data_IF_509837837820
#
_entry.id   IF_509837837820
#
_cell.length_a   1.000
_cell.length_b   1.000
_cell.length_c   1.000
_cell.angle_alpha   90.00
_cell.angle_beta   90.00
_cell.angle_gamma   90.00
#
_symmetry.space_group_name_H-M   'P 1'
#
loop_
_entity.id
_entity.type
_entity.pdbx_description
1 polymer ?
#
# COMPACT_ATOMS: atom_id res chain seq x y z
N UNK A 1 -19.71 21.81 75.19
CA UNK A 1 -18.76 23.12 75.61
C UNK A 1 -17.40 22.91 75.37
N UNK A 2 -16.64 23.84 74.64
CA UNK A 2 -15.47 23.30 73.97
C UNK A 2 -14.72 24.62 72.85
N UNK A 3 -14.23 25.78 73.99
CA UNK A 3 -13.43 26.67 73.57
C UNK A 3 -12.92 27.05 72.16
N UNK A 4 -14.04 28.49 72.12
CA UNK A 4 -13.43 29.53 70.55
C UNK A 4 -11.51 29.64 70.91
N UNK A 5 -10.29 29.28 70.17
CA UNK A 5 -9.62 30.33 70.11
C UNK A 5 -9.25 31.28 68.94
N UNK A 6 -9.75 32.71 68.68
CA UNK A 6 -9.23 33.16 67.52
C UNK A 6 -7.84 33.97 67.79
N UNK A 7 -7.07 33.81 66.75
CA UNK A 7 -5.79 33.83 66.59
C UNK A 7 -5.70 35.23 65.18
N UNK A 8 -5.66 36.38 65.66
CA UNK A 8 -5.81 37.73 65.18
C UNK A 8 -3.78 38.30 65.11
N UNK A 9 -3.51 38.03 63.82
CA UNK A 9 -2.27 39.12 63.72
C UNK A 9 -1.95 39.77 62.72
N UNK A 10 -2.36 40.76 62.16
CA UNK A 10 -1.78 42.03 62.33
C UNK A 10 -1.26 42.42 60.45
N UNK A 11 -1.81 42.73 60.03
CA UNK A 11 -1.63 43.48 58.63
C UNK A 11 -0.21 44.35 58.76
N UNK A 12 0.96 44.54 57.84
CA UNK A 12 1.43 45.34 57.34
C UNK A 12 1.53 45.71 56.21
N UNK A 13 1.32 47.10 55.65
CA UNK A 13 1.19 47.59 54.47
C UNK A 13 2.78 47.78 54.30
N UNK A 14 3.02 47.94 52.89
CA UNK A 14 4.18 48.60 52.30
C UNK A 14 4.61 48.28 50.70
N UNK A 15 4.01 49.16 49.96
CA UNK A 15 4.54 49.40 49.02
C UNK A 15 3.64 49.41 47.57
N UNK A 16 2.64 50.77 47.00
CA UNK A 16 2.59 50.73 45.67
C UNK A 16 4.01 50.98 44.83
N UNK A 17 4.18 49.84 44.00
CA UNK A 17 5.39 50.86 42.67
C UNK A 17 4.55 50.52 41.65
N UNK A 18 4.59 50.94 40.32
CA UNK A 18 5.01 51.17 38.96
C UNK A 18 4.19 49.68 38.31
N UNK A 19 3.47 49.69 37.43
CA UNK A 19 3.67 49.18 36.13
C UNK A 19 4.38 49.20 35.39
N UNK A 20 5.12 48.52 34.79
CA UNK A 20 6.07 48.71 33.63
C UNK A 20 6.00 46.81 33.07
N UNK A 21 5.14 47.08 31.71
CA UNK A 21 5.40 45.54 30.85
C UNK A 21 6.30 45.52 30.43
N UNK A 22 6.46 43.70 31.10
CA UNK A 22 7.53 43.19 30.02
C UNK A 22 7.38 41.43 30.04
N UNK A 23 7.30 40.88 29.01
CA UNK A 23 7.64 39.71 28.38
C UNK A 23 6.60 38.48 29.15
N UNK A 24 6.38 38.46 28.82
CA UNK A 24 5.44 36.45 28.89
C UNK A 24 7.08 36.04 29.02
N UNK A 25 7.96 35.18 30.12
CA UNK A 25 8.49 34.51 30.18
C UNK A 25 7.89 32.71 29.92
N UNK A 26 7.54 32.60 28.73
CA UNK A 26 7.26 30.55 29.08
C UNK A 26 8.20 30.50 29.62
N UNK A 27 8.05 29.53 30.43
CA UNK A 27 8.63 28.17 30.93
C UNK A 27 8.97 27.53 30.02
N UNK A 28 10.65 27.52 29.46
CA UNK A 28 11.59 26.48 28.79
C UNK A 28 11.84 25.99 29.51
N UNK A 29 12.11 24.57 29.04
CA UNK A 29 12.54 23.56 29.70
C UNK A 29 11.84 22.33 30.76
N UNK A 30 11.33 21.25 30.27
CA UNK A 30 11.94 19.79 30.14
C UNK A 30 10.64 18.85 30.56
N UNK A 31 9.72 19.27 30.12
CA UNK A 31 8.25 17.89 30.33
C UNK A 31 9.07 16.56 29.43
N UNK A 32 9.70 15.67 30.32
CA UNK A 32 10.10 14.48 30.52
C UNK A 32 8.59 13.94 29.67
N UNK A 33 9.44 13.61 27.73
CA UNK A 33 8.65 12.21 27.35
C UNK A 33 7.83 11.08 28.31
N UNK A 34 7.02 10.92 29.33
CA UNK A 34 6.75 9.57 30.56
C UNK A 34 5.25 10.27 30.67
N UNK A 35 4.86 11.07 30.44
CA UNK A 35 3.22 10.91 30.41
C UNK A 35 2.75 10.84 29.24
N UNK A 36 2.99 10.70 28.03
CA UNK A 36 1.99 10.05 27.12
C UNK A 36 1.81 8.49 27.09
N UNK A 37 0.36 8.10 27.02
CA UNK A 37 -0.18 7.07 27.41
C UNK A 37 0.26 6.17 26.91
N UNK A 38 0.62 4.49 27.11
CA UNK A 38 1.22 4.22 26.40
C UNK A 38 0.00 3.40 24.97
N UNK A 39 1.06 3.63 23.90
CA UNK A 39 0.73 3.12 22.86
C UNK A 39 -0.42 1.87 22.55
N UNK A 40 -1.59 2.43 21.80
CA UNK A 40 -2.73 1.44 21.74
C UNK A 40 -2.32 -0.30 21.61
N UNK A 41 -2.68 -1.31 22.54
CA UNK A 41 -1.91 -2.49 22.06
C UNK A 41 -2.29 -2.70 20.91
N UNK A 42 -1.50 -4.08 20.21
CA UNK A 42 -1.47 -4.33 18.84
C UNK A 42 -2.56 -4.88 19.21
N UNK A 43 -3.55 -5.24 18.26
CA UNK A 43 -4.85 -5.89 18.06
C UNK A 43 -5.38 -7.26 18.18
N UNK A 44 -3.63 -7.94 17.12
CA UNK A 44 -3.27 -9.52 16.37
C UNK A 44 -1.75 -9.13 16.77
N UNK A 45 -1.26 -10.72 17.23
CA UNK A 45 -0.01 -11.33 17.54
C UNK A 45 0.84 -11.37 16.53
N UNK A 46 -0.09 -11.98 14.95
CA UNK A 46 -0.01 -12.37 13.49
C UNK A 46 -1.10 -12.26 13.01
N UNK A 47 -0.47 -11.68 11.29
CA UNK A 47 -2.45 -11.33 10.35
C UNK A 47 -1.28 -12.05 9.04
N UNK A 48 -2.52 -13.20 8.70
CA UNK A 48 -2.38 -13.58 7.17
C UNK A 48 -2.92 -12.58 5.95
N UNK A 49 -3.89 -11.82 6.45
CA UNK A 49 -5.11 -11.23 5.61
C UNK A 49 -5.01 -9.18 6.10
N UNK A 50 -3.81 -8.81 6.19
CA UNK A 50 -3.66 -7.74 6.56
C UNK A 50 -3.90 -6.55 5.49
N UNK A 51 -4.58 -5.58 6.20
CA UNK A 51 -5.63 -4.47 5.23
C UNK A 51 -4.88 -3.07 5.57
N UNK A 52 -4.35 -2.39 4.50
CA UNK A 52 -4.01 -1.09 5.13
C UNK A 52 -5.40 -0.11 4.86
N UNK A 53 -5.39 0.86 5.81
CA UNK A 53 -6.77 2.31 5.42
C UNK A 53 -5.92 2.90 4.45
N UNK A 54 -6.91 3.22 3.20
CA UNK A 54 -6.12 4.15 2.06
C UNK A 54 -6.48 5.24 2.63
N UNK A 55 -6.61 5.85 3.35
CA UNK A 55 -6.74 7.19 4.16
C UNK A 55 -4.52 7.32 4.41
N UNK A 56 -4.12 8.69 3.85
CA UNK A 56 -2.92 9.26 4.01
C UNK A 56 -2.63 9.81 5.14
N UNK A 57 -2.54 9.32 6.01
CA UNK A 57 -2.16 8.94 7.55
C UNK A 57 -1.25 8.41 7.99
N UNK A 58 -0.29 8.99 8.40
CA UNK A 58 1.07 8.98 8.98
C UNK A 58 1.14 8.81 11.06
N UNK A 59 1.16 7.77 11.26
CA UNK A 59 1.51 6.10 10.73
C UNK A 59 -0.09 5.82 9.93
N UNK A 60 0.89 4.89 8.89
CA UNK A 60 -0.51 4.15 8.42
C UNK A 60 -1.35 3.36 9.35
N UNK A 61 -3.01 3.10 9.11
CA UNK A 61 -3.97 2.98 10.14
C UNK A 61 -3.61 1.35 9.28
N UNK A 62 -3.92 0.00 9.78
CA UNK A 62 -4.15 -1.25 9.66
C UNK A 62 -5.61 -1.88 10.49
N UNK A 63 -5.66 -2.99 9.40
CA UNK A 63 -6.53 -3.92 9.87
C UNK A 63 -6.44 -5.30 9.83
N UNK A 64 -6.41 -5.95 10.65
CA UNK A 64 -6.22 -7.62 10.24
C UNK A 64 -7.70 -8.40 10.17
N UNK A 65 -7.77 -9.01 9.07
CA UNK A 65 -8.93 -9.43 8.43
C UNK A 65 -9.37 -11.05 8.74
N UNK A 66 -8.27 -11.94 9.41
CA UNK A 66 -8.29 -13.38 9.56
C UNK A 66 -9.01 -13.40 10.17
N UNK A 67 -9.48 -14.41 9.66
CA UNK A 67 -10.88 -15.14 10.59
C UNK A 67 -10.53 -16.44 11.86
N UNK A 68 -10.57 -15.91 12.55
CA UNK A 68 -10.03 -16.42 14.22
C UNK A 68 -11.00 -17.59 14.99
N UNK A 69 -10.72 -18.16 15.54
CA UNK A 69 -11.33 -19.15 16.68
C UNK A 69 -12.17 -17.91 17.77
N UNK A 70 -11.01 -17.13 18.44
CA UNK A 70 -11.23 -16.39 19.26
C UNK A 70 -10.52 -15.36 19.09
N UNK A 71 -10.75 -13.87 19.26
CA UNK A 71 -10.27 -12.54 19.39
C UNK A 71 -9.12 -12.71 20.53
N UNK A 72 -8.12 -11.89 19.76
CA UNK A 72 -6.90 -11.32 20.79
C UNK A 72 -7.58 -10.53 22.13
N UNK A 73 -6.88 -10.27 23.52
CA UNK A 73 -7.77 -9.74 24.16
C UNK A 73 -7.68 -8.01 23.95
N UNK A 74 -6.34 -7.77 23.39
CA UNK A 74 -6.43 -6.36 22.66
C UNK A 74 -7.36 -5.76 21.72
N UNK A 75 -7.92 -6.99 20.86
CA UNK A 75 -8.70 -6.52 20.27
C UNK A 75 -10.24 -6.02 20.73
N UNK A 76 -10.84 -4.56 20.72
CA UNK A 76 -12.12 -4.23 21.27
C UNK A 76 -13.51 -4.65 20.21
N UNK A 77 -13.41 -4.74 18.53
CA UNK A 77 -14.24 -5.26 18.44
C UNK A 77 -13.92 -6.13 17.50
N UNK A 78 -14.34 -7.81 18.37
CA UNK A 78 -14.94 -9.05 17.93
C UNK A 78 -16.20 -8.54 17.44
N UNK A 79 -16.08 -9.13 15.93
CA UNK A 79 -17.52 -10.07 15.70
C UNK A 79 -17.22 -11.50 14.55
N UNK A 80 -18.05 -11.58 14.79
CA UNK A 80 -18.69 -13.14 13.85
C UNK A 80 -17.87 -12.27 11.98
N UNK A 81 -17.40 -13.66 11.68
CA UNK A 81 -17.23 -13.45 10.12
C UNK A 81 -18.66 -13.65 9.58
N UNK A 82 -18.61 -12.97 8.17
CA UNK A 82 -19.53 -13.65 7.42
C UNK A 82 -19.40 -14.65 7.13
N UNK A 83 -20.56 -15.76 6.94
CA UNK A 83 -20.73 -17.03 7.15
C UNK A 83 -20.39 -17.92 6.10
N UNK A 84 -18.76 -18.31 6.06
CA UNK A 84 -18.39 -19.01 5.07
C UNK A 84 -18.79 -20.42 5.79
N UNK A 85 -19.14 -21.21 4.51
CA UNK A 85 -19.63 -22.55 4.98
C UNK A 85 -19.28 -24.01 5.92
N UNK A 86 -18.40 -23.51 7.08
CA UNK A 86 -18.02 -24.35 8.05
C UNK A 86 -19.05 -25.06 9.09
N UNK A 87 -19.01 -25.69 9.24
CA UNK A 87 -20.47 -26.92 10.22
C UNK A 87 -19.77 -26.61 11.69
N UNK A 88 -18.82 -26.23 11.87
CA UNK A 88 -18.41 -26.62 13.34
C UNK A 88 -17.51 -25.06 13.82
N UNK A 89 -17.99 -24.15 14.47
CA UNK A 89 -17.85 -23.01 15.07
C UNK A 89 -17.81 -21.84 13.92
N UNK A 90 -18.45 -20.82 14.83
CA UNK A 90 -18.11 -19.50 13.56
C UNK A 90 -16.83 -18.97 14.00
N UNK A 91 -16.56 -18.05 12.88
CA UNK A 91 -14.93 -17.78 12.45
C UNK A 91 -15.55 -15.73 13.52
N UNK A 92 -15.00 -15.60 14.03
CA UNK A 92 -14.16 -13.72 14.42
C UNK A 92 -13.09 -13.48 13.35
N UNK A 93 -13.45 -12.26 13.07
CA UNK A 93 -12.26 -11.22 12.83
C UNK A 93 -12.39 -9.84 13.45
N UNK A 94 -11.20 -9.06 13.92
CA UNK A 94 -11.39 -8.17 14.80
C UNK A 94 -11.44 -6.90 13.90
N UNK A 95 -11.70 -6.04 14.20
CA UNK A 95 -12.34 -4.71 13.45
C UNK A 95 -11.61 -3.43 13.73
N UNK A 96 -10.85 -3.74 15.01
CA UNK A 96 -9.90 -2.63 15.53
C UNK A 96 -9.09 -2.18 14.08
N UNK A 97 -9.04 -0.59 13.66
CA UNK A 97 -7.51 -0.22 13.40
C UNK A 97 -6.43 0.26 14.31
N UNK A 98 -5.87 -0.41 14.11
CA UNK A 98 -4.13 -0.37 14.36
C UNK A 98 -3.47 0.58 14.07
N UNK A 99 -2.74 1.57 14.42
CA UNK A 99 -2.01 2.79 13.83
C UNK A 99 -0.59 2.62 13.98
N UNK A 100 0.23 1.78 13.46
CA UNK A 100 1.62 2.31 12.93
C UNK A 100 2.79 1.83 11.87
N UNK A 101 3.77 2.18 12.47
CA UNK A 101 4.54 1.73 10.95
C UNK A 101 4.82 0.69 10.50
N UNK A 102 4.71 -0.67 11.14
CA UNK A 102 4.60 -2.27 10.86
C UNK A 102 3.09 -2.63 11.31
N UNK A 103 2.77 -3.46 10.86
CA UNK A 103 1.64 -4.15 11.45
C UNK A 103 1.84 -5.63 12.27
N UNK A 104 3.38 -5.85 11.85
CA UNK A 104 4.07 -6.80 12.30
C UNK A 104 4.11 -8.23 11.07
N UNK A 105 4.41 -9.46 11.61
CA UNK A 105 4.70 -10.68 11.03
C UNK A 105 3.02 -11.11 10.50
N UNK A 106 3.34 -12.23 9.49
CA UNK A 106 2.45 -13.20 9.09
C UNK A 106 2.43 -14.11 10.33
N UNK A 107 1.51 -15.00 10.05
CA UNK A 107 1.02 -16.23 10.78
C UNK A 107 1.44 -17.28 10.19
N UNK A 108 2.04 -16.96 9.08
CA UNK A 108 2.56 -18.35 8.01
C UNK A 108 3.83 -18.16 7.95
N UNK A 109 5.12 -19.55 8.43
CA UNK A 109 6.45 -18.94 7.39
C UNK A 109 6.49 -18.54 6.36
N UNK A 110 6.16 -19.74 5.18
CA UNK A 110 5.89 -19.82 4.22
C UNK A 110 5.82 -17.90 3.75
N UNK A 111 5.06 -17.51 4.72
CA UNK A 111 4.95 -16.57 4.05
C UNK A 111 5.63 -14.76 4.54
N UNK A 112 6.60 -15.01 5.07
CA UNK A 112 7.76 -14.35 5.52
C UNK A 112 7.46 -12.74 4.72
N UNK A 113 7.58 -12.14 5.43
CA UNK A 113 7.39 -10.61 4.67
C UNK A 113 8.76 -10.33 4.16
N UNK A 114 8.32 -9.95 2.87
CA UNK A 114 9.79 -9.17 2.12
C UNK A 114 10.58 -8.36 3.19
N UNK A 115 12.46 -8.44 3.16
CA UNK A 115 13.05 -7.57 4.28
C UNK A 115 12.55 -6.41 3.67
N UNK A 116 12.17 -5.32 4.36
CA UNK A 116 12.26 -3.72 4.02
C UNK A 116 11.74 -3.37 2.79
N UNK A 117 9.79 -3.90 2.39
CA UNK A 117 9.55 -3.38 1.67
C UNK A 117 9.10 -0.91 1.37
N UNK A 118 9.19 -1.16 0.82
CA UNK A 118 8.61 0.76 0.59
C UNK A 118 7.53 1.26 0.31
N UNK A 119 7.03 2.30 0.71
CA UNK A 119 5.88 2.66 -0.13
C UNK A 119 5.89 3.21 -1.38
N UNK A 120 7.48 3.75 -1.71
CA UNK A 120 7.73 4.53 -3.08
C UNK A 120 8.27 3.34 -3.61
N UNK A 121 8.24 3.19 -5.37
CA UNK A 121 8.61 2.38 -6.35
C UNK A 121 10.01 2.87 -6.45
N UNK A 122 11.04 2.21 -6.50
CA UNK A 122 12.24 2.23 -7.27
C UNK A 122 12.52 2.23 -8.10
N UNK A 123 11.88 1.92 -9.39
CA UNK A 123 11.44 1.99 -11.05
C UNK A 123 10.75 2.84 -11.05
N UNK A 124 10.86 3.62 -12.47
CA UNK A 124 9.62 4.55 -12.99
C UNK A 124 8.87 3.48 -13.97
N UNK A 125 9.27 2.54 -15.02
CA UNK A 125 8.98 1.75 -15.18
C UNK A 125 9.24 0.11 -15.04
N UNK A 126 8.93 -0.99 -15.12
CA UNK A 126 9.13 -2.11 -15.22
C UNK A 126 8.36 -3.09 -16.37
N UNK A 127 9.32 -3.65 -16.91
CA UNK A 127 8.64 -4.78 -18.27
C UNK A 127 8.54 -6.11 -17.44
N UNK A 128 9.57 -6.46 -16.74
CA UNK A 128 9.75 -7.82 -16.19
C UNK A 128 9.10 -7.71 -14.52
N UNK A 129 7.80 -7.09 -14.54
CA UNK A 129 6.92 -6.82 -12.70
C UNK A 129 7.02 -8.42 -12.24
N UNK A 130 7.29 -8.92 -11.44
CA UNK A 130 7.01 -10.20 -10.37
C UNK A 130 6.19 -9.10 -8.80
N UNK A 131 4.36 -10.17 -8.70
CA UNK A 131 4.03 -9.80 -7.68
C UNK A 131 4.37 -11.49 -6.97
N UNK A 132 5.23 -10.76 -5.52
CA UNK A 132 5.68 -11.40 -4.17
C UNK A 132 4.65 -12.37 -3.54
N UNK A 133 4.72 -13.55 -3.60
CA UNK A 133 4.16 -14.00 -1.94
C UNK A 133 4.61 -13.08 -0.54
N UNK A 134 3.74 -12.76 0.37
CA UNK A 134 2.32 -13.52 0.15
C UNK A 134 1.09 -12.77 -0.09
N UNK A 135 0.12 -13.23 -0.87
CA UNK A 135 -1.20 -12.54 -1.97
C UNK A 135 -1.89 -11.61 -0.75
N UNK A 136 -1.41 -10.38 -0.14
CA UNK A 136 -1.77 -9.51 0.60
C UNK A 136 -2.55 -8.78 -0.11
N UNK A 137 -3.32 -7.60 0.07
CA UNK A 137 -3.97 -6.41 -0.13
C UNK A 137 -3.55 -5.02 0.29
N UNK A 138 -2.73 -4.16 -0.11
CA UNK A 138 -1.93 -3.98 -1.30
C UNK A 138 -0.74 -4.96 -1.80
N UNK A 139 -0.37 -5.69 -2.27
CA UNK A 139 0.31 -6.80 -2.71
C UNK A 139 1.50 -5.96 -2.72
N UNK A 140 2.95 -6.98 -2.82
CA UNK A 140 4.50 -6.92 -2.95
C UNK A 140 4.72 -7.13 -4.67
N UNK A 141 5.39 -6.12 -4.36
CA UNK A 141 5.68 -6.34 -6.49
C UNK A 141 7.47 -5.70 -6.02
N UNK A 142 8.29 -6.83 -7.28
CA UNK A 142 9.20 -6.75 -7.14
C UNK A 142 9.84 -6.55 -8.95
N UNK A 143 10.44 -5.48 -9.25
CA UNK A 143 11.37 -5.07 -10.86
C UNK A 143 12.29 -6.28 -10.92
N UNK A 144 12.39 -7.31 -11.95
CA UNK A 144 12.96 -7.73 -12.61
C UNK A 144 13.49 -7.26 -14.14
N UNK A 145 13.51 -6.76 -14.29
CA UNK A 145 14.59 -5.91 -15.02
C UNK A 145 16.21 -6.26 -15.16
N UNK A 146 16.36 -6.58 -16.52
CA UNK A 146 17.88 -6.27 -16.40
C UNK A 146 18.37 -4.95 -16.62
N UNK A 147 18.96 -4.67 -15.39
CA UNK A 147 19.90 -3.35 -14.45
C UNK A 147 21.64 -3.56 -15.35
N UNK A 148 22.00 -2.43 -15.90
CA UNK A 148 23.69 -2.22 -15.45
C UNK A 148 23.87 -1.90 -14.24
N UNK A 149 24.98 -2.36 -13.72
CA UNK A 149 25.33 -2.55 -12.76
C UNK A 149 25.49 -0.63 -11.89
N UNK A 150 25.51 0.09 -12.69
CA UNK A 150 25.43 1.60 -12.64
C UNK A 150 23.60 2.09 -11.97
N UNK A 151 22.84 1.60 -13.11
CA UNK A 151 21.86 1.58 -12.99
C UNK A 151 20.98 1.42 -11.61
N UNK A 152 21.51 -0.01 -11.54
CA UNK A 152 20.96 -0.93 -9.82
C UNK A 152 21.36 -0.04 -8.87
N UNK A 153 22.50 0.27 -8.61
CA UNK A 153 23.30 1.36 -7.42
C UNK A 153 22.62 2.75 -7.30
N UNK A 154 22.07 3.14 -8.54
CA UNK A 154 21.47 4.68 -8.35
C UNK A 154 19.49 4.34 -8.19
N UNK A 155 19.61 3.66 -8.39
CA UNK A 155 17.80 3.32 -8.50
C UNK A 155 17.37 2.46 -7.31
N UNK A 156 18.23 1.70 -6.54
CA UNK A 156 17.91 0.32 -5.91
C UNK A 156 18.89 0.55 -4.40
N UNK A 157 18.19 0.11 -3.02
CA UNK A 157 18.98 0.27 -2.14
C UNK A 157 19.69 -1.15 -2.17
N UNK A 158 19.32 -2.28 -2.99
CA UNK A 158 19.47 -3.56 -2.97
C UNK A 158 19.53 -4.16 -4.06
N UNK A 159 21.23 -4.52 -4.62
CA UNK A 159 20.75 -5.58 -5.68
C UNK A 159 21.08 -6.57 -5.88
N UNK A 160 20.62 -7.61 -6.62
CA UNK A 160 21.32 -9.17 -6.40
C UNK A 160 21.45 -9.25 -8.16
N UNK A 161 23.00 -9.99 -8.01
CA UNK A 161 22.87 -11.12 -9.71
C UNK A 161 21.47 -11.93 -10.35
N UNK A 162 21.70 -11.48 -11.60
CA UNK A 162 20.55 -12.51 -12.87
C UNK A 162 20.88 -13.74 -12.99
N UNK A 163 19.92 -14.43 -13.03
CA UNK A 163 20.56 -15.84 -13.64
C UNK A 163 21.31 -16.08 -14.93
N UNK A 164 22.44 -16.62 -14.80
CA UNK A 164 23.43 -16.94 -15.90
C UNK A 164 24.56 -16.34 -15.91
N UNK A 165 25.59 -16.42 -16.75
CA UNK A 165 26.50 -16.20 -16.56
C UNK A 165 27.86 -15.67 -16.27
N UNK A 166 28.52 -15.16 -15.18
CA UNK A 166 29.01 -14.00 -14.63
C UNK A 166 30.16 -13.46 -16.18
N UNK A 167 30.86 -12.35 -15.89
CA UNK A 167 29.73 -11.11 -14.85
C UNK A 167 28.31 -10.61 -15.93
N UNK A 168 27.43 -11.09 -15.23
CA UNK A 168 25.72 -10.68 -15.81
C UNK A 168 25.31 -9.24 -15.11
N UNK A 169 24.05 -9.06 -15.70
CA UNK A 169 23.42 -7.45 -15.37
C UNK A 169 22.97 -8.03 -13.88
N UNK A 170 22.66 -6.81 -13.65
CA UNK A 170 22.16 -6.99 -11.91
C UNK A 170 20.54 -6.63 -12.18
N UNK A 171 19.60 -7.21 -10.95
CA UNK A 171 18.34 -7.13 -10.94
C UNK A 171 18.19 -6.11 -9.63
N UNK A 172 17.30 -5.08 -9.68
CA UNK A 172 16.99 -4.68 -8.18
C UNK A 172 16.36 -5.30 -7.63
N UNK A 173 16.88 -5.62 -6.38
CA UNK A 173 15.72 -6.54 -5.04
C UNK A 173 14.82 -5.99 -4.03
N UNK A 174 14.87 -4.08 -4.31
CA UNK A 174 14.02 -3.82 -3.39
C UNK A 174 12.03 -4.26 -3.82
N UNK A 175 11.99 -4.17 -2.78
CA UNK A 175 10.72 -4.92 -2.78
C UNK A 175 9.38 -3.48 -2.75
N UNK A 176 8.64 -3.45 -3.41
CA UNK A 176 7.25 -1.89 -3.43
C UNK A 176 6.53 -2.82 -2.76
N UNK A 177 5.42 -1.99 -2.06
CA UNK A 177 4.31 -2.21 -1.44
C UNK A 177 3.12 -1.33 -1.54
N UNK A 178 2.42 -1.57 -2.34
CA UNK A 178 1.35 -0.82 -2.47
C UNK A 178 0.07 -1.61 -3.98
N UNK A 179 -1.01 -0.84 -4.57
CA UNK A 179 -1.81 -1.65 -5.66
C UNK A 179 -1.44 -1.25 -6.70
N UNK A 180 -0.84 -0.47 -7.02
CA UNK A 180 0.21 -0.26 -8.50
C UNK A 180 1.45 -0.58 -8.85
N UNK A 181 1.83 -1.47 -9.29
CA UNK A 181 3.23 -1.64 -9.61
C UNK A 181 3.81 -0.97 -10.68
N UNK A 182 2.79 0.06 -11.42
CA UNK A 182 3.79 1.20 -12.25
C UNK A 182 3.49 0.30 -13.96
N UNK A 183 3.59 1.51 -14.79
CA UNK A 183 3.61 1.30 -15.98
C UNK A 183 4.98 0.25 -16.46
N UNK A 184 4.38 -0.26 -17.82
CA UNK A 184 5.32 -0.95 -18.16
C UNK A 184 6.25 -0.05 -18.89
N UNK A 185 7.96 -0.36 -19.37
CA UNK A 185 8.54 0.47 -20.12
C UNK A 185 8.50 0.48 -21.36
N UNK A 186 8.04 -0.63 -21.82
CA UNK A 186 7.44 -1.25 -23.28
C UNK A 186 6.59 -0.60 -23.31
N UNK A 187 5.81 -0.12 -24.48
CA UNK A 187 4.59 0.66 -24.60
C UNK A 187 3.79 -0.39 -25.41
N UNK A 188 1.97 -0.45 -24.99
CA UNK A 188 1.31 -1.33 -25.06
C UNK A 188 1.35 -1.18 -26.81
N UNK A 189 1.05 -2.18 -27.76
CA UNK A 189 0.93 -2.42 -29.08
C UNK A 189 -0.32 -1.69 -29.63
N UNK A 190 -1.55 -1.52 -28.54
CA UNK A 190 -2.51 -1.08 -28.83
C UNK A 190 -2.69 0.55 -27.98
N UNK A 191 -1.30 0.65 -27.64
CA UNK A 191 -1.63 1.98 -26.86
C UNK A 191 -2.13 2.30 -25.41
N UNK A 192 -3.58 3.21 -25.30
CA UNK A 192 -2.98 3.42 -23.51
C UNK A 192 -4.19 2.86 -22.95
N UNK A 193 -5.44 2.24 -23.96
CA UNK A 193 -6.68 1.92 -23.66
C UNK A 193 -7.00 0.50 -24.50
N UNK A 194 -7.91 -0.38 -23.65
CA UNK A 194 -8.33 -1.53 -24.41
C UNK A 194 -9.75 -1.64 -23.82
N UNK A 195 -10.86 -1.65 -25.12
CA UNK A 195 -12.06 -2.44 -23.94
C UNK A 195 -12.49 -4.21 -24.73
N UNK A 196 -11.84 -4.23 -25.53
CA UNK A 196 -11.78 -5.83 -25.68
C UNK A 196 -10.51 -6.77 -25.69
N UNK A 197 -10.34 -6.74 -24.18
CA UNK A 197 -9.02 -7.64 -24.46
C UNK A 197 -8.89 -9.23 -24.17
N UNK A 198 -8.31 -9.54 -24.18
CA UNK A 198 -8.24 -11.33 -24.11
C UNK A 198 -6.85 -11.44 -23.44
N UNK A 199 -6.94 -12.13 -22.27
CA UNK A 199 -5.72 -12.72 -21.71
C UNK A 199 -5.91 -13.93 -21.01
N UNK A 200 -4.49 -14.31 -21.30
CA UNK A 200 -4.31 -15.71 -20.44
C UNK A 200 -4.45 -15.54 -18.89
N UNK A 201 -4.28 -16.73 -18.37
CA UNK A 201 -4.98 -16.25 -16.75
C UNK A 201 -3.54 -16.49 -15.92
N UNK A 202 -2.12 -16.34 -16.97
CA UNK A 202 -0.84 -16.21 -16.34
C UNK A 202 -0.86 -15.25 -15.53
N UNK A 203 0.49 -14.82 -14.78
CA UNK A 203 0.92 -13.35 -14.14
C UNK A 203 2.00 -13.45 -14.11
N UNK A 204 2.41 -11.92 -14.79
CA UNK A 204 1.64 -11.47 -15.69
C UNK A 204 0.81 -11.91 -16.57
N UNK A 205 0.02 -11.48 -17.07
CA UNK A 205 -0.92 -12.22 -18.47
C UNK A 205 -0.29 -11.62 -19.39
N UNK A 206 -0.50 -12.75 -20.71
CA UNK A 206 -0.14 -12.25 -21.99
C UNK A 206 -1.75 -11.49 -22.57
N UNK A 207 -1.32 -10.93 -22.89
CA UNK A 207 -2.82 -10.13 -23.97
C UNK A 207 -2.05 -9.97 -25.30
N UNK A 208 -3.67 -9.33 -25.73
CA UNK A 208 -4.07 -8.87 -27.18
C UNK A 208 -5.14 -8.29 -27.03
N UNK A 209 -5.39 -7.06 -28.13
CA UNK A 209 -6.74 -6.77 -27.92
C UNK A 209 -6.97 -6.62 -29.40
N UNK A 210 -8.17 -6.73 -29.28
CA UNK A 210 -9.21 -6.90 -30.51
C UNK A 210 -10.01 -5.75 -30.46
N UNK A 211 -9.73 -4.82 -30.36
CA UNK A 211 -10.31 -2.99 -30.37
C UNK A 211 -10.48 -2.98 -31.92
N UNK A 212 -10.93 -2.24 -32.85
CA UNK A 212 -11.35 -2.37 -33.86
C UNK A 212 -11.21 -0.39 -34.04
N UNK A 213 -10.05 0.03 -34.56
CA UNK A 213 -9.70 1.01 -34.48
C UNK A 213 -9.21 2.07 -36.12
N UNK A 214 -9.51 3.29 -35.90
CA UNK A 214 -9.14 4.13 -37.19
C UNK A 214 -7.93 3.73 -37.67
N UNK A 215 -7.02 3.59 -36.41
CA UNK A 215 -5.19 3.35 -37.33
C UNK A 215 -4.59 2.82 -36.24
N UNK A 216 -3.90 1.50 -36.49
CA UNK A 216 -3.32 1.04 -35.05
C UNK A 216 -2.10 1.80 -34.40
N UNK A 217 -1.87 1.97 -33.28
CA UNK A 217 -0.72 2.24 -32.77
C UNK A 217 0.69 2.44 -33.29
N UNK A 218 1.55 3.45 -33.05
CA UNK A 218 2.90 3.34 -33.50
C UNK A 218 3.70 1.86 -33.13
N UNK A 219 3.43 1.53 -32.02
CA UNK A 219 3.95 0.54 -31.22
C UNK A 219 3.37 -1.15 -31.61
N UNK A 220 2.25 -1.08 -32.08
CA UNK A 220 1.57 -2.01 -33.41
C UNK A 220 2.74 -2.71 -34.41
N UNK A 221 3.03 -3.81 -34.23
CA UNK A 221 4.17 -4.38 -35.31
C UNK A 221 3.17 -5.10 -36.47
N UNK A 222 2.27 -5.67 -36.21
CA UNK A 222 0.64 -6.30 -37.17
C UNK A 222 -0.19 -5.93 -36.86
N UNK A 223 -0.81 -4.64 -37.60
CA UNK A 223 -1.77 -4.15 -37.52
C UNK A 223 -2.40 -4.57 -39.50
N UNK A 224 -3.48 -5.22 -39.13
CA UNK A 224 -4.50 -6.18 -39.83
C UNK A 224 -5.87 -5.44 -40.05
N UNK A 225 -6.68 -5.00 -41.30
CA UNK A 225 -7.83 -4.39 -41.34
C UNK A 225 -8.98 -5.36 -41.00
N UNK A 226 -10.03 -4.66 -40.92
CA UNK A 226 -11.28 -5.39 -40.88
C UNK A 226 -11.53 -5.42 -41.90
N UNK A 227 -11.95 -7.35 -42.35
CA UNK A 227 -12.72 -7.29 -43.79
C UNK A 227 -14.29 -6.83 -43.65
N UNK A 228 -14.45 -6.28 -44.74
CA UNK A 228 -16.43 -5.49 -44.41
C UNK A 228 -16.51 -4.60 -43.91
N UNK A 229 -15.60 -3.52 -43.12
CA UNK A 229 -15.94 -2.49 -42.51
C UNK A 229 -15.78 -1.22 -43.12
N UNK A 230 -16.89 -0.85 -42.93
CA UNK A 230 -17.31 0.83 -43.45
C UNK A 230 -17.63 1.68 -42.54
N UNK A 231 -16.52 2.75 -42.01
CA UNK A 231 -15.28 2.87 -42.40
C UNK A 231 -14.55 1.94 -42.38
N UNK A 232 -13.23 2.01 -43.25
CA UNK A 232 -12.24 0.73 -42.81
C UNK A 232 -11.98 0.90 -41.46
N UNK A 233 -11.53 -0.13 -40.69
CA UNK A 233 -11.11 -0.17 -39.47
C UNK A 233 -10.28 -1.06 -39.51
N UNK A 234 -9.01 -1.00 -38.68
CA UNK A 234 -7.79 -1.84 -38.27
C UNK A 234 -7.82 -2.35 -36.42
N UNK A 235 -7.43 -3.86 -36.72
CA UNK A 235 -6.80 -4.11 -34.82
C UNK A 235 -5.74 -5.24 -35.32
N UNK A 236 -4.52 -4.43 -34.05
CA UNK A 236 -3.49 -5.15 -33.79
C UNK A 236 -3.84 -6.72 -33.45
N UNK A 237 -2.64 -7.10 -34.09
CA UNK A 237 -2.70 -8.65 -33.52
C UNK A 237 -1.64 -8.77 -32.48
N UNK A 238 -0.88 -8.05 -32.45
CA UNK A 238 0.02 -8.25 -31.40
C UNK A 238 0.08 -8.91 -30.02
N UNK A 239 1.04 -9.55 -29.26
CA UNK A 239 0.89 -9.98 -28.52
C UNK A 239 1.49 -9.13 -27.44
N UNK A 240 1.15 -9.10 -25.61
CA UNK A 240 1.64 -7.86 -25.01
C UNK A 240 1.78 -8.86 -23.80
N UNK A 241 3.39 -8.79 -23.11
CA UNK A 241 2.93 -9.79 -22.01
C UNK A 241 3.29 -8.48 -20.50
N UNK A 242 1.43 -8.63 -20.05
CA UNK A 242 1.51 -7.37 -18.96
C UNK A 242 -0.03 -6.97 -18.73
N UNK A 243 -0.17 -6.21 -18.21
CA UNK A 243 -1.71 -5.87 -17.82
C UNK A 243 -2.38 -5.06 -19.52
N UNK A 244 -3.30 -5.48 -19.43
CA UNK A 244 -4.25 -4.82 -21.07
C UNK A 244 -4.12 -3.58 -21.67
N UNK A 245 -4.36 -2.50 -19.78
CA UNK A 245 -4.79 -0.86 -19.46
C UNK A 245 -6.05 -1.19 -19.42
N UNK A 246 -6.46 0.55 -18.98
CA UNK A 246 -7.75 0.73 -19.16
C UNK A 246 -8.98 0.19 -19.93
N UNK A 247 -10.23 0.62 -19.51
CA UNK A 247 -11.12 0.38 -20.84
C UNK A 247 -10.91 1.89 -21.85
N UNK A 248 -11.18 1.68 -22.99
CA UNK A 248 -10.87 2.72 -23.60
C UNK A 248 -12.75 3.84 -23.50
N UNK A 249 -13.60 2.74 -23.41
CA UNK A 249 -15.11 3.51 -22.68
C UNK A 249 -15.28 3.43 -21.53
N UNK A 250 -15.69 4.34 -20.97
CA UNK A 250 -15.95 4.91 -19.61
C UNK A 250 -17.26 3.64 -19.27
N UNK A 251 -17.64 3.02 -18.08
CA UNK A 251 -18.55 2.27 -17.70
C UNK A 251 -19.75 3.32 -17.67
N UNK A 252 -20.57 3.26 -18.54
CA UNK A 252 -21.58 3.89 -17.85
C UNK A 252 -22.74 3.24 -16.95
N UNK A 253 -22.67 3.34 -15.89
CA UNK A 253 -23.57 2.68 -14.99
C UNK A 253 -24.88 3.16 -15.67
N UNK A 254 -25.35 2.14 -16.26
CA UNK A 254 -26.97 2.28 -16.30
C UNK A 254 -27.80 2.75 -15.26
N UNK A 255 -27.96 3.67 -14.42
CA UNK A 255 -29.41 4.16 -13.52
C UNK A 255 -30.45 3.51 -14.54
N UNK A 256 -31.11 2.53 -14.05
CA UNK A 256 -31.96 2.64 -14.17
C UNK A 256 -32.78 1.96 -12.62
#
# INVERSE_FOLDING_TARGET
MGNTTILLFILTVGGLAAAHGDTIRLPSDGAKASDAPPPPAKPWDCCDDIEMSPLKIHPPLWRCNDEVKQCSAACKECVAAPAGDSPCGGAFVCRDWYSAEDPGSSCTPEREWPDRPTRKRSWKCCDNIQRLPPRIHPPFWRCNDELEPRQCFAACKACREAPGPFPGPLLCDDVYWGDDPGPLCTPRPWGKCCDKAECTKSFPPICSCADEVAACDAACKDCQPVESSSPPRYVCKDQFTGQPGPKCTPCTQSQN
#
